data_IF_664330568147
#
_entry.id   IF_664330568147
#
_cell.length_a   1.000
_cell.length_b   1.000
_cell.length_c   1.000
_cell.angle_alpha   90.00
_cell.angle_beta   90.00
_cell.angle_gamma   90.00
#
_symmetry.space_group_name_H-M   'P 1'
#
loop_
_entity.id
_entity.type
_entity.pdbx_description
1 polymer ?
#
# COMPACT_ATOMS: atom_id res chain seq x y z
N UNK A 1 -37.70 30.46 -60.15
CA UNK A 1 -37.55 29.68 -59.53
C UNK A 1 -36.84 28.49 -59.30
N UNK A 2 -35.29 28.93 -58.50
CA UNK A 2 -34.49 28.29 -58.27
C UNK A 2 -33.74 28.39 -56.94
N UNK A 3 -34.21 27.70 -55.67
CA UNK A 3 -33.77 28.23 -54.99
C UNK A 3 -32.22 27.40 -54.46
N UNK A 4 -31.12 27.94 -54.25
CA UNK A 4 -30.05 27.58 -53.31
C UNK A 4 -29.68 27.55 -52.24
N UNK A 5 -29.59 25.91 -51.87
CA UNK A 5 -29.34 25.47 -50.34
C UNK A 5 -28.25 25.62 -50.14
N UNK A 6 -27.63 26.49 -49.40
CA UNK A 6 -26.35 26.19 -48.53
C UNK A 6 -26.39 25.35 -47.62
N UNK A 7 -25.82 24.21 -47.66
CA UNK A 7 -25.17 23.37 -46.80
C UNK A 7 -24.26 24.09 -45.55
N UNK A 8 -24.60 23.91 -44.25
CA UNK A 8 -24.06 24.26 -43.15
C UNK A 8 -22.97 23.26 -42.74
N UNK A 9 -21.93 23.05 -42.50
CA UNK A 9 -20.92 22.33 -41.92
C UNK A 9 -20.92 22.08 -40.35
N UNK A 10 -21.39 21.26 -40.19
CA UNK A 10 -21.99 21.04 -38.76
C UNK A 10 -20.50 20.37 -37.84
N UNK A 11 -19.58 20.98 -37.38
CA UNK A 11 -18.41 20.26 -36.73
C UNK A 11 -18.76 20.01 -35.72
N UNK A 12 -18.13 18.90 -35.77
CA UNK A 12 -18.32 17.36 -34.06
C UNK A 12 -17.22 18.09 -33.55
N UNK A 13 -16.99 18.59 -32.80
CA UNK A 13 -16.03 18.54 -31.88
C UNK A 13 -16.17 17.35 -31.01
N UNK A 14 -14.78 16.82 -30.82
CA UNK A 14 -14.43 15.87 -30.24
C UNK A 14 -13.46 16.07 -28.99
N UNK A 15 -14.09 16.21 -28.08
CA UNK A 15 -13.25 16.27 -26.19
C UNK A 15 -12.54 15.08 -26.64
N UNK A 16 -11.71 15.51 -26.40
CA UNK A 16 -10.40 14.08 -25.62
C UNK A 16 -11.15 13.68 -24.29
N UNK A 17 -11.78 12.38 -24.00
CA UNK A 17 -11.82 11.49 -22.92
C UNK A 17 -10.19 11.42 -21.97
N UNK A 18 -9.72 12.42 -21.12
CA UNK A 18 -8.57 11.79 -20.72
C UNK A 18 -9.12 11.12 -19.12
N UNK A 19 -8.38 10.10 -19.25
CA UNK A 19 -8.84 8.72 -18.25
C UNK A 19 -8.07 9.50 -17.17
N UNK A 20 -8.32 9.59 -15.84
CA UNK A 20 -7.58 10.35 -14.79
C UNK A 20 -6.87 9.07 -14.27
N UNK A 21 -5.43 8.65 -13.95
CA UNK A 21 -5.55 7.84 -13.19
C UNK A 21 -5.34 8.31 -11.60
N UNK A 22 -6.16 7.61 -11.07
CA UNK A 22 -5.55 7.87 -9.48
C UNK A 22 -4.14 7.50 -8.81
N UNK A 23 -3.32 8.33 -8.42
CA UNK A 23 -2.00 8.15 -8.08
C UNK A 23 -2.41 7.01 -7.21
N UNK A 24 -0.98 6.11 -7.40
CA UNK A 24 -1.27 4.50 -6.28
C UNK A 24 -0.98 5.00 -4.74
N UNK A 25 -1.18 4.10 -4.04
CA UNK A 25 -1.54 4.31 -2.62
C UNK A 25 0.06 4.56 -2.25
N UNK A 26 0.53 5.65 -1.32
CA UNK A 26 1.93 5.46 -0.91
C UNK A 26 1.83 6.57 0.54
N UNK A 27 3.69 6.79 0.79
CA UNK A 27 3.69 7.22 1.81
C UNK A 27 4.84 7.74 1.38
N UNK A 28 5.40 9.00 2.16
CA UNK A 28 6.67 9.82 2.13
C UNK A 28 7.90 8.71 3.30
N UNK A 29 8.97 9.03 3.78
CA UNK A 29 9.68 8.57 4.59
C UNK A 29 10.12 10.25 5.37
N UNK A 30 10.90 10.11 6.58
CA UNK A 30 11.54 11.24 7.22
C UNK A 30 12.29 12.04 6.16
N UNK A 31 13.24 11.20 5.22
CA UNK A 31 14.11 12.03 4.66
C UNK A 31 14.17 11.99 3.35
N UNK A 32 12.58 12.00 3.22
CA UNK A 32 11.85 11.99 2.09
C UNK A 32 11.48 11.29 0.95
N UNK A 33 12.16 9.70 0.71
CA UNK A 33 11.45 8.48 0.68
C UNK A 33 10.58 8.46 0.13
N UNK A 34 10.09 8.00 -1.37
CA UNK A 34 8.25 7.54 -1.99
C UNK A 34 8.46 6.58 -1.63
N UNK A 35 7.58 5.70 -0.94
CA UNK A 35 7.00 4.34 -1.18
C UNK A 35 5.46 4.02 -1.71
N UNK A 36 5.53 3.46 -2.68
CA UNK A 36 3.91 3.54 -3.30
C UNK A 36 3.77 1.64 -3.42
N UNK A 37 2.39 1.26 -3.15
CA UNK A 37 1.97 -0.18 -3.06
C UNK A 37 0.94 -0.19 -4.64
N UNK A 38 0.82 -1.01 -5.37
CA UNK A 38 0.13 -0.96 -6.24
C UNK A 38 -1.38 -1.44 -5.90
N UNK A 39 -1.43 -1.47 -4.58
CA UNK A 39 -2.78 -1.98 -3.98
C UNK A 39 -2.68 -2.01 -2.48
N UNK A 40 -3.63 -0.84 -1.50
CA UNK A 40 -3.10 -0.96 -0.43
C UNK A 40 -4.75 -0.91 0.78
N UNK A 41 -6.05 -0.87 -0.34
CA UNK A 41 -7.18 -1.22 0.57
C UNK A 41 -7.56 -1.83 -0.09
N UNK A 42 -8.63 -2.93 0.41
CA UNK A 42 -9.53 -3.88 -0.66
C UNK A 42 -9.04 -5.38 0.18
N UNK A 43 -7.81 -5.63 -0.01
CA UNK A 43 -6.71 -6.30 -0.36
C UNK A 43 -7.95 -7.77 -0.14
N UNK A 44 -7.47 -8.71 -1.22
CA UNK A 44 -8.06 -10.48 -1.18
C UNK A 44 -8.20 -11.35 0.58
N UNK A 45 -8.49 -11.12 1.06
CA UNK A 45 -9.02 -12.27 2.23
C UNK A 45 -7.82 -13.71 1.96
N UNK A 46 -7.83 -14.04 0.83
CA UNK A 46 -7.02 -15.46 0.41
C UNK A 46 -5.58 -15.14 0.17
N UNK A 47 -5.15 -13.53 0.42
CA UNK A 47 -3.88 -13.42 -0.36
C UNK A 47 -3.95 -13.32 -1.43
N UNK A 48 -2.77 -12.08 -1.49
CA UNK A 48 -2.58 -11.55 -3.24
C UNK A 48 -0.85 -11.29 -2.88
N UNK A 49 -0.39 -10.98 -4.46
CA UNK A 49 0.62 -10.49 -4.92
C UNK A 49 0.46 -8.78 -5.32
N UNK A 50 1.31 -8.28 -4.47
CA UNK A 50 1.84 -6.45 -4.75
C UNK A 50 2.40 -6.34 -5.07
N UNK A 51 2.57 -5.19 -6.41
CA UNK A 51 4.18 -4.54 -6.31
C UNK A 51 4.15 -2.98 -5.18
N UNK A 52 5.43 -3.27 -5.01
CA UNK A 52 5.97 -2.70 -3.57
C UNK A 52 7.17 -1.23 -4.76
N UNK A 53 7.09 0.21 -4.94
CA UNK A 53 8.05 1.03 -5.54
C UNK A 53 8.54 2.03 -4.68
N UNK A 54 9.94 2.02 -4.67
CA UNK A 54 10.63 3.07 -3.59
C UNK A 54 11.60 3.47 -4.74
N UNK A 55 12.04 5.20 -4.03
CA UNK A 55 13.04 5.81 -4.44
C UNK A 55 13.39 7.11 -3.50
N UNK A 56 14.66 7.79 -3.66
CA UNK A 56 14.62 8.35 -2.92
C UNK A 56 15.41 8.27 -0.95
N UNK A 57 15.72 6.22 -1.62
CA UNK A 57 16.16 5.79 -0.37
C UNK A 57 18.19 6.29 -0.51
N UNK A 58 18.56 6.06 0.21
CA UNK A 58 20.09 6.32 0.32
C UNK A 58 20.50 5.02 0.32
N UNK A 59 21.48 4.47 -0.92
CA UNK A 59 22.19 3.61 -1.47
C UNK A 59 23.30 3.10 -0.58
N UNK A 60 23.86 3.64 0.09
CA UNK A 60 24.74 3.30 1.21
C UNK A 60 24.21 2.31 2.71
N UNK A 61 23.01 2.55 2.55
CA UNK A 61 22.01 1.35 3.70
C UNK A 61 20.83 0.70 2.94
N UNK A 62 20.86 -0.68 3.86
CA UNK A 62 19.91 -1.83 2.71
C UNK A 62 18.93 -1.45 3.72
N UNK A 63 17.60 -1.94 2.97
CA UNK A 63 16.57 -1.89 3.90
C UNK A 63 15.82 -3.27 3.23
N UNK A 64 14.56 -3.83 4.10
CA UNK A 64 13.95 -4.67 3.54
C UNK A 64 12.73 -3.99 3.46
N UNK A 65 12.28 -4.63 2.47
CA UNK A 65 10.68 -4.46 1.83
C UNK A 65 9.94 -5.48 2.25
N UNK A 66 9.15 -4.98 3.20
CA UNK A 66 8.08 -6.38 3.87
C UNK A 66 6.92 -5.61 4.50
N UNK A 67 5.99 -6.76 4.45
CA UNK A 67 4.24 -6.54 5.23
C UNK A 67 4.70 -6.83 6.55
N UNK A 68 3.72 -6.34 7.41
CA UNK A 68 4.25 -6.10 8.79
C UNK A 68 3.30 -5.31 9.89
N UNK A 69 3.13 -6.08 10.89
CA UNK A 69 2.34 -5.38 12.07
C UNK A 69 2.86 -3.98 12.01
N UNK A 70 1.95 -2.82 12.08
CA UNK A 70 2.45 -1.70 12.46
C UNK A 70 3.06 -1.25 13.46
N UNK A 71 4.30 -0.93 14.24
CA UNK A 71 4.94 -0.62 15.19
C UNK A 71 4.13 0.93 15.93
N UNK A 72 4.35 1.08 17.59
CA UNK A 72 3.94 2.30 17.86
C UNK A 72 4.98 3.09 17.01
N UNK A 73 4.97 4.10 17.25
CA UNK A 73 5.93 5.58 16.37
C UNK A 73 7.32 5.23 17.09
N UNK A 74 8.12 5.31 16.14
CA UNK A 74 9.16 5.11 16.47
C UNK A 74 9.95 3.79 16.74
N UNK A 75 9.11 2.65 16.93
CA UNK A 75 9.49 1.73 17.22
C UNK A 75 9.87 0.46 15.88
N UNK A 76 10.62 -0.39 15.82
CA UNK A 76 11.00 -1.01 14.78
C UNK A 76 9.57 -2.17 14.34
N UNK A 77 9.79 -1.90 13.12
CA UNK A 77 8.16 -2.82 12.53
C UNK A 77 8.60 -4.36 12.80
N UNK A 78 7.60 -4.70 13.76
CA UNK A 78 7.73 -6.59 13.81
C UNK A 78 6.38 -6.38 14.33
N UNK A 79 5.86 -7.87 14.46
CA UNK A 79 6.66 -9.00 13.49
C UNK A 79 6.03 -8.43 11.44
N UNK A 80 6.87 -9.10 11.11
CA UNK A 80 6.69 -9.48 9.43
C UNK A 80 6.51 -11.01 9.20
N UNK A 81 5.62 -10.84 7.96
CA UNK A 81 5.29 -12.22 7.67
C UNK A 81 6.37 -13.23 6.61
N UNK A 82 7.39 -12.63 6.37
CA UNK A 82 8.84 -12.86 5.92
C UNK A 82 9.53 -13.27 7.02
N UNK A 83 9.45 -12.43 8.36
CA UNK A 83 10.54 -12.77 9.09
C UNK A 83 11.42 -11.95 8.92
N UNK A 84 13.03 -12.24 8.98
CA UNK A 84 14.15 -11.68 8.37
C UNK A 84 14.27 -13.19 7.48
N UNK A 85 13.91 -12.59 6.11
CA UNK A 85 13.73 -13.66 4.43
C UNK A 85 15.31 -13.46 4.36
N UNK A 86 16.20 -14.23 4.89
CA UNK A 86 18.17 -13.80 4.90
C UNK A 86 17.97 -15.08 2.90
N UNK A 87 17.18 -15.81 2.61
CA UNK A 87 16.89 -16.78 1.35
C UNK A 87 15.88 -16.57 0.96
N UNK A 88 15.09 -14.98 0.59
CA UNK A 88 14.72 -14.72 -0.18
C UNK A 88 13.07 -15.40 -0.64
N UNK A 89 12.95 -16.54 0.23
CA UNK A 89 12.20 -18.00 -0.38
C UNK A 89 10.97 -17.64 0.38
N UNK A 90 10.49 -16.43 1.73
CA UNK A 90 9.18 -16.08 1.89
C UNK A 90 7.94 -15.40 0.66
N UNK A 91 8.85 -14.52 -0.17
CA UNK A 91 8.03 -14.12 -0.73
C UNK A 91 7.57 -13.12 0.21
N UNK A 92 7.65 -12.57 0.82
CA UNK A 92 6.44 -11.84 1.98
C UNK A 92 7.24 -10.63 2.63
N UNK A 93 8.88 -10.57 2.36
CA UNK A 93 10.53 -9.40 2.11
C UNK A 93 11.25 -9.42 0.82
N UNK A 94 11.00 -8.49 0.62
CA UNK A 94 12.51 -8.45 -0.18
C UNK A 94 13.44 -7.91 0.67
N UNK A 95 14.78 -7.76 0.11
CA UNK A 95 16.50 -7.20 0.89
C UNK A 95 16.59 -6.38 -0.64
N UNK A 96 16.74 -4.99 -0.29
CA UNK A 96 17.22 -4.07 -1.10
C UNK A 96 18.79 -4.02 -0.60
N UNK A 97 19.82 -3.73 -1.53
CA UNK A 97 21.23 -3.28 -1.05
C UNK A 97 22.50 -3.26 -1.97
N UNK A 98 22.91 -2.39 -2.38
CA UNK A 98 23.75 -2.31 -3.02
C UNK A 98 25.24 -2.33 -2.78
N UNK A 99 25.73 -2.75 -1.39
CA UNK A 99 26.71 -2.91 -0.45
C UNK A 99 25.89 -4.15 0.50
N UNK A 100 25.68 -5.66 -0.14
CA UNK A 100 25.33 -6.18 0.91
C UNK A 100 26.93 -6.75 1.27
N UNK A 101 26.68 -7.90 3.08
CA UNK A 101 27.67 -8.49 3.29
C UNK A 101 27.67 -10.07 2.19
N UNK A 102 28.89 -10.23 2.47
CA UNK A 102 29.37 -11.43 1.95
C UNK A 102 28.30 -12.32 1.20
N UNK A 103 27.66 -12.92 2.11
CA UNK A 103 26.42 -13.62 2.39
C UNK A 103 25.58 -13.12 2.05
N UNK A 104 25.38 -12.10 0.89
CA UNK A 104 24.54 -11.30 1.12
C UNK A 104 24.27 -11.19 -1.08
N UNK A 105 25.72 -11.22 -1.14
CA UNK A 105 26.30 -11.10 -2.92
C UNK A 105 24.85 -12.24 -3.73
N UNK A 106 23.98 -11.68 -4.34
CA UNK A 106 23.07 -12.73 -4.92
C UNK A 106 22.17 -12.71 -4.60
N UNK A 107 21.78 -12.44 -3.35
CA UNK A 107 20.28 -12.85 -2.65
C UNK A 107 19.63 -11.05 -2.75
N UNK A 108 20.33 -10.31 -2.31
CA UNK A 108 20.24 -8.90 -2.39
C UNK A 108 19.94 -8.26 -3.52
N UNK A 109 18.35 -7.43 -4.13
CA UNK A 109 18.70 -6.41 -4.82
C UNK A 109 19.07 -5.62 -5.26
N UNK A 110 19.87 -5.10 -5.84
CA UNK A 110 20.42 -3.52 -5.43
C UNK A 110 19.64 -2.35 -5.95
N UNK A 111 19.69 -1.21 -5.55
CA UNK A 111 18.90 -0.39 -5.97
C UNK A 111 19.27 0.19 -7.59
N UNK A 112 18.43 0.93 -7.85
CA UNK A 112 18.42 1.59 -9.01
C UNK A 112 18.83 2.67 -8.79
N UNK A 113 18.80 3.44 -9.94
CA UNK A 113 19.06 5.47 -9.57
C UNK A 113 18.34 6.25 -8.36
N UNK A 114 18.92 6.73 -7.88
CA UNK A 114 18.41 8.00 -6.81
C UNK A 114 17.93 6.61 -5.91
N UNK A 115 18.37 6.13 -5.61
CA UNK A 115 17.70 4.89 -4.66
C UNK A 115 16.77 4.10 -4.64
N UNK A 116 16.23 3.96 -6.21
CA UNK A 116 14.89 3.23 -7.12
C UNK A 116 14.74 1.70 -6.19
N UNK A 117 14.22 1.13 -6.26
CA UNK A 117 13.65 -0.06 -6.44
C UNK A 117 11.96 -0.92 -7.11
N UNK A 118 11.80 -1.88 -7.26
CA UNK A 118 10.74 -2.41 -7.68
C UNK A 118 10.94 -3.62 -7.19
N UNK A 119 9.53 -4.23 -6.61
CA UNK A 119 9.75 -6.03 -6.11
C UNK A 119 8.57 -6.11 -6.35
N UNK A 120 8.02 -7.55 -5.62
CA UNK A 120 7.01 -7.94 -5.86
C UNK A 120 6.76 -8.55 -4.38
N UNK A 121 5.57 -8.69 -3.78
CA UNK A 121 5.68 -9.16 -2.07
C UNK A 121 4.34 -9.92 -2.22
N UNK A 122 4.43 -11.19 -1.64
CA UNK A 122 3.04 -12.19 -1.38
C UNK A 122 2.27 -11.29 0.12
N UNK A 123 1.78 -11.43 0.12
CA UNK A 123 0.61 -10.59 1.12
C UNK A 123 -0.63 -11.18 1.51
N UNK A 124 -1.00 -11.98 3.03
CA UNK A 124 -2.60 -12.31 3.12
C UNK A 124 -2.55 -11.51 4.19
N UNK A 125 -4.14 -11.58 4.93
CA UNK A 125 -4.28 -11.29 6.29
C UNK A 125 -3.39 -11.71 7.57
N UNK A 126 -2.92 -12.91 7.70
CA UNK A 126 -2.11 -13.20 8.35
C UNK A 126 -1.01 -13.61 8.31
N UNK A 127 -0.20 -12.52 9.40
CA UNK A 127 1.48 -12.73 9.75
C UNK A 127 1.32 -13.71 10.65
N UNK A 128 1.94 -15.25 10.19
CA UNK A 128 2.50 -16.10 11.62
C UNK A 128 3.96 -15.56 11.32
N UNK A 129 4.60 -16.05 12.44
CA UNK A 129 6.18 -15.98 12.53
C UNK A 129 6.62 -17.40 12.48
N UNK A 130 7.88 -17.64 11.41
CA UNK A 130 8.25 -18.89 11.37
C UNK A 130 8.73 -20.10 12.04
N UNK A 131 8.39 -19.98 13.50
CA UNK A 131 8.81 -20.52 14.58
C UNK A 131 7.75 -21.40 15.00
N UNK A 132 7.54 -22.82 14.96
CA UNK A 132 6.83 -23.24 15.61
C UNK A 132 5.92 -23.05 17.44
N UNK A 133 4.67 -23.19 16.97
CA UNK A 133 3.89 -22.56 18.33
C UNK A 133 3.94 -21.10 18.39
N UNK A 134 4.50 -20.37 17.00
CA UNK A 134 4.35 -18.85 16.95
C UNK A 134 3.29 -17.66 17.41
N UNK A 135 3.34 -16.74 17.71
CA UNK A 135 1.80 -15.88 17.93
C UNK A 135 1.41 -15.58 16.38
N UNK A 136 0.13 -15.57 16.02
CA UNK A 136 -0.10 -15.38 14.36
C UNK A 136 -0.95 -14.07 14.82
N UNK A 137 -0.80 -13.17 13.97
CA UNK A 137 -1.65 -11.79 13.85
C UNK A 137 -2.45 -12.04 12.81
N UNK A 138 -3.60 -11.19 12.77
CA UNK A 138 -4.74 -10.99 11.88
C UNK A 138 -4.85 -9.71 11.70
N UNK A 139 -4.16 -9.18 10.31
CA UNK A 139 -4.54 -7.63 9.47
C UNK A 139 -5.62 -7.14 10.02
N UNK A 140 -6.63 -8.13 9.56
CA UNK A 140 -8.14 -7.77 9.92
C UNK A 140 -8.29 -6.85 11.06
N UNK A 141 -8.04 -7.25 12.26
CA UNK A 141 -7.81 -7.14 13.69
C UNK A 141 -6.87 -6.11 14.04
N UNK A 142 -5.52 -6.16 13.50
CA UNK A 142 -4.63 -4.99 14.34
C UNK A 142 -4.24 -4.38 12.90
N UNK A 143 -4.14 -2.94 12.95
CA UNK A 143 -2.80 -2.02 11.90
C UNK A 143 -1.91 -2.99 11.35
N UNK A 144 -1.74 -3.00 10.45
CA UNK A 144 -0.64 -3.86 9.11
C UNK A 144 -0.31 -2.90 8.23
N UNK A 145 0.89 -2.83 7.72
CA UNK A 145 1.18 -1.97 6.98
C UNK A 145 2.29 -2.68 6.07
N UNK A 146 2.84 -2.12 4.31
CA UNK A 146 3.76 -2.51 3.77
C UNK A 146 5.00 -1.28 4.51
N UNK A 147 6.11 -1.89 5.15
CA UNK A 147 7.09 -1.28 4.95
C UNK A 147 8.16 -1.39 4.46
N UNK A 148 9.37 -0.08 4.83
CA UNK A 148 10.59 -0.38 4.56
C UNK A 148 10.90 -0.32 5.64
N UNK A 149 11.92 -1.16 5.50
CA UNK A 149 12.92 -0.73 7.53
C UNK A 149 14.40 -0.67 6.83
N UNK A 150 15.37 -0.24 8.43
CA UNK A 150 16.90 -0.88 7.46
C UNK A 150 17.03 -2.62 8.01
N UNK A 151 18.35 -2.38 7.03
CA UNK A 151 18.00 -4.46 7.15
C UNK A 151 18.97 -4.81 8.30
N UNK A 152 19.41 -6.30 8.38
CA UNK A 152 19.67 -6.79 9.71
C UNK A 152 21.23 -6.31 9.89
N UNK A 153 21.68 -5.22 9.56
CA UNK A 153 23.39 -4.40 9.59
C UNK A 153 22.95 -3.63 10.64
N UNK A 154 21.68 -3.27 10.59
CA UNK A 154 21.35 -1.70 10.95
C UNK A 154 20.52 -1.52 11.73
N UNK A 155 19.87 -2.64 12.23
CA UNK A 155 18.54 -2.94 12.71
C UNK A 155 17.74 -2.08 13.55
N UNK A 156 18.74 -1.18 14.73
CA UNK A 156 17.99 0.48 15.15
C UNK A 156 18.20 1.65 14.25
N UNK A 157 18.75 1.53 12.88
CA UNK A 157 18.22 2.98 12.14
C UNK A 157 16.78 2.92 11.77
N UNK A 158 16.17 4.01 11.46
CA UNK A 158 15.03 4.39 11.18
C UNK A 158 14.82 5.45 10.00
N UNK A 159 15.89 6.23 9.62
CA UNK A 159 16.15 6.93 8.80
C UNK A 159 15.40 6.82 7.23
N UNK A 160 14.82 5.37 7.01
CA UNK A 160 14.50 4.58 6.05
C UNK A 160 13.47 4.17 5.90
N UNK A 161 12.31 4.56 7.20
CA UNK A 161 10.87 3.89 7.25
C UNK A 161 10.04 4.74 6.91
N UNK A 162 9.34 3.70 6.33
CA UNK A 162 8.46 4.17 5.41
C UNK A 162 7.01 3.52 6.07
N UNK A 163 5.89 3.65 6.21
CA UNK A 163 4.65 3.12 6.39
C UNK A 163 3.66 2.94 5.63
N UNK A 164 3.15 2.47 4.59
CA UNK A 164 2.13 2.10 3.92
C UNK A 164 1.09 1.36 4.75
N UNK A 165 -0.15 2.05 5.18
CA UNK A 165 -0.96 0.92 5.56
C UNK A 165 -1.77 0.49 4.86
N UNK A 166 -2.35 -0.89 5.13
CA UNK A 166 -2.90 -1.59 3.93
C UNK A 166 -4.42 -2.28 4.75
N UNK A 167 -5.38 -2.39 4.15
CA UNK A 167 -7.28 -3.10 4.94
C UNK A 167 -6.89 -4.32 3.80
N UNK A 168 -7.45 -5.24 4.23
CA UNK A 168 -8.29 -6.14 3.57
C UNK A 168 -9.53 -6.64 3.67
N UNK A 169 -10.21 -6.79 2.16
CA UNK A 169 -11.84 -6.66 2.15
C UNK A 169 -12.12 -7.66 3.19
N UNK A 170 -13.08 -6.97 3.89
CA UNK A 170 -14.22 -7.97 5.27
C UNK A 170 -13.44 -7.60 6.35
N UNK A 171 -12.51 -6.70 6.55
CA UNK A 171 -11.87 -5.75 7.71
C UNK A 171 -12.49 -4.67 7.90
N UNK A 172 -12.86 -4.27 9.19
CA UNK A 172 -13.15 -2.48 9.78
C UNK A 172 -11.73 -2.16 9.14
N UNK A 173 -11.71 -0.55 8.83
CA UNK A 173 -10.87 0.32 8.73
C UNK A 173 -10.75 0.84 10.52
N UNK A 174 -10.00 -0.07 11.32
CA UNK A 174 -9.74 1.02 12.56
C UNK A 174 -9.04 2.36 11.88
N UNK A 175 -9.72 3.30 12.54
CA UNK A 175 -9.73 4.31 11.97
C UNK A 175 -8.61 5.13 12.19
N UNK A 176 -7.44 5.27 12.11
CA UNK A 176 -6.17 6.27 13.14
C UNK A 176 -6.81 7.52 13.49
N UNK A 177 -7.08 7.31 15.31
CA UNK A 177 -7.49 8.33 15.96
C UNK A 177 -6.16 8.76 16.18
N UNK A 178 -6.51 9.80 14.97
CA UNK A 178 -5.57 11.11 15.32
C UNK A 178 -6.53 12.57 16.47
N UNK A 179 -5.70 11.95 17.45
CA UNK A 179 -5.87 13.10 18.76
C UNK A 179 -5.76 14.43 17.75
N UNK A 180 -6.60 15.35 17.65
CA UNK A 180 -6.60 16.44 17.53
C UNK A 180 -7.96 17.28 17.48
N UNK A 181 -8.63 18.24 18.49
CA UNK A 181 -9.80 18.32 18.79
C UNK A 181 -10.25 19.27 17.09
N UNK A 182 -11.42 19.14 16.78
CA UNK A 182 -12.25 19.71 15.92
C UNK A 182 -13.18 18.84 15.16
N UNK A 183 -14.89 18.56 15.09
CA UNK A 183 -15.67 18.26 14.43
C UNK A 183 -15.53 17.48 13.30
N UNK A 184 -15.90 16.25 13.32
CA UNK A 184 -16.13 15.43 12.68
C UNK A 184 -17.41 15.71 11.33
N UNK A 185 -17.06 16.07 10.19
CA UNK A 185 -17.56 16.34 9.09
C UNK A 185 -17.96 15.06 8.61
N UNK A 186 -18.92 14.14 8.85
CA UNK A 186 -19.67 12.99 7.77
C UNK A 186 -19.89 13.48 6.29
N UNK A 187 -19.27 13.25 5.35
CA UNK A 187 -19.34 12.95 4.10
C UNK A 187 -19.84 11.53 4.00
N UNK A 188 -21.52 11.16 4.04
CA UNK A 188 -21.39 9.76 3.89
C UNK A 188 -22.10 9.71 2.36
N UNK A 189 -21.21 8.45 1.80
CA UNK A 189 -21.57 8.21 0.50
C UNK A 189 -22.64 7.65 0.61
N UNK A 190 -23.11 8.14 -0.96
CA UNK A 190 -24.53 7.81 -0.56
C UNK A 190 -24.78 6.20 -1.15
N UNK A 191 -25.05 5.62 -0.28
CA UNK A 191 -25.55 4.37 -0.64
C UNK A 191 -27.17 4.50 -2.04
N UNK A 192 -28.23 4.20 -2.77
CA UNK A 192 -29.32 4.31 -3.08
C UNK A 192 -30.06 3.27 -2.53
N UNK A 193 -30.52 3.75 -1.69
CA UNK A 193 -31.38 2.63 -1.32
C UNK A 193 -33.21 2.74 -1.83
N UNK A 194 -33.77 2.24 -2.33
CA UNK A 194 -35.13 2.74 -3.36
C UNK A 194 -35.63 2.00 -2.43
N UNK A 195 -36.97 3.01 -1.51
CA UNK A 195 -37.95 2.95 -0.18
C UNK A 195 -39.14 2.78 -1.20
N UNK A 196 -39.26 1.16 -1.20
CA UNK A 196 -40.86 1.22 -1.49
C UNK A 196 -42.19 1.32 -0.18
N UNK A 197 -42.20 2.42 -0.77
CA UNK A 197 -43.31 2.57 0.14
C UNK A 197 -44.58 2.20 -0.13
N UNK A 198 -45.15 1.51 1.04
CA UNK A 198 -46.37 0.06 1.16
C UNK A 198 -47.53 1.20 1.51
N UNK A 199 -48.30 1.81 1.01
CA UNK A 199 -49.06 2.45 1.37
C UNK A 199 -50.10 1.31 1.52
N UNK A 200 -50.56 1.59 3.39
CA UNK A 200 -51.59 1.41 4.44
C UNK A 200 -52.59 1.45 3.73
N UNK A 201 -53.70 0.98 3.08
CA UNK A 201 -55.22 1.43 3.02
C UNK A 201 -55.70 1.93 4.81
N UNK A 202 -56.95 2.62 4.65
CA UNK A 202 -57.10 2.75 5.69
C UNK A 202 -58.82 3.31 5.62
N UNK A 203 -59.30 1.92 5.66
CA UNK A 203 -60.92 2.24 6.16
C UNK A 203 -61.29 0.28 6.27
#
# INVERSE_FOLDING_TARGET
MTRRHKAGAWGLLLLPLALALSPAPGATGGAGQRLTVSQADGLSPDGQTVTVTGSGYDPAKGVYVAFCVLPKPGELPTPCGGGVDMSGASGSSKWISSNPPKYGEGLAQAYGAGGSFTVQLKISPVIGVAAEGSQVFDCREVACAVVTRADHTRTADRTQDVFVPVTFSGGFPTVAVAAGGGGVLLLGAAASAVVVVRRRRRA
#
